data_IF_152469604542
#
_entry.id   IF_152469604542
#
_cell.length_a   1.000
_cell.length_b   1.000
_cell.length_c   1.000
_cell.angle_alpha   90.00
_cell.angle_beta   90.00
_cell.angle_gamma   90.00
#
_symmetry.space_group_name_H-M   'P 1'
#
loop_
_entity.id
_entity.type
_entity.pdbx_description
1 polymer ?
#
# COMPACT_ATOMS: atom_id res chain seq x y z
N UNK A 1 7.23 -11.36 16.23
CA UNK A 1 6.76 -9.84 14.83
C UNK A 1 5.74 -10.06 14.60
N UNK A 2 5.06 -9.25 14.70
CA UNK A 2 3.59 -8.86 14.26
C UNK A 2 3.66 -8.90 12.80
N UNK A 3 3.48 -9.73 12.28
CA UNK A 3 3.93 -10.66 10.78
C UNK A 3 2.55 -9.40 9.82
N UNK A 4 1.52 -9.14 10.52
CA UNK A 4 0.40 -8.32 9.75
C UNK A 4 1.36 -7.09 9.49
N UNK A 5 2.30 -6.17 10.07
CA UNK A 5 2.45 -5.03 9.76
C UNK A 5 3.66 -4.50 8.73
N UNK A 6 4.16 -6.09 8.39
CA UNK A 6 5.42 -5.70 7.28
C UNK A 6 5.32 -4.84 6.02
N UNK A 7 4.10 -5.79 5.76
CA UNK A 7 3.73 -4.87 4.37
C UNK A 7 3.95 -3.56 4.27
N UNK A 8 3.07 -2.91 5.66
CA UNK A 8 2.80 -1.66 5.84
C UNK A 8 4.09 -0.76 6.08
N UNK A 9 5.24 -1.57 6.97
CA UNK A 9 6.29 -1.05 6.98
C UNK A 9 7.39 -0.82 5.64
N UNK A 10 7.33 -1.84 4.81
CA UNK A 10 7.65 -1.58 3.40
C UNK A 10 6.94 -0.20 2.78
N UNK A 11 5.64 -0.64 2.61
CA UNK A 11 5.04 0.73 2.05
C UNK A 11 5.74 2.11 3.01
N UNK A 12 5.55 2.19 4.43
CA UNK A 12 6.05 3.32 4.71
C UNK A 12 7.39 3.67 4.17
N UNK A 13 8.42 2.79 4.27
CA UNK A 13 9.72 3.05 3.94
C UNK A 13 9.36 3.31 2.30
N UNK A 14 8.84 3.02 1.48
CA UNK A 14 9.18 3.12 0.02
C UNK A 14 8.12 4.50 -0.28
N UNK A 15 6.92 5.26 0.43
CA UNK A 15 6.71 6.29 0.54
C UNK A 15 7.16 7.29 1.19
N UNK A 16 8.79 7.36 1.93
CA UNK A 16 9.70 8.37 2.54
C UNK A 16 8.58 8.84 3.66
N UNK A 17 7.46 7.91 4.75
CA UNK A 17 7.05 8.47 5.93
C UNK A 17 7.81 8.09 7.04
N UNK A 18 7.45 8.68 8.03
CA UNK A 18 7.95 8.65 9.45
C UNK A 18 7.22 7.63 10.21
N UNK A 19 5.85 7.61 10.07
CA UNK A 19 5.22 6.51 10.85
C UNK A 19 4.42 6.06 9.99
N UNK A 20 4.07 4.69 10.19
CA UNK A 20 3.08 3.69 9.34
C UNK A 20 1.69 4.63 9.46
N UNK A 21 1.35 5.22 10.40
CA UNK A 21 -0.08 6.29 10.96
C UNK A 21 0.09 7.38 9.51
N UNK A 22 1.07 7.81 8.80
CA UNK A 22 1.22 8.70 7.92
C UNK A 22 0.71 8.19 6.79
N UNK A 23 0.61 7.18 6.64
CA UNK A 23 0.18 6.13 5.43
C UNK A 23 -1.57 6.08 5.63
N UNK A 24 -2.18 6.23 7.10
CA UNK A 24 -3.59 6.78 7.29
C UNK A 24 -3.81 7.98 6.91
N UNK A 25 -4.91 8.43 6.53
CA UNK A 25 -5.49 9.61 5.64
C UNK A 25 -4.79 10.53 4.40
N UNK A 26 -5.39 10.52 3.49
CA UNK A 26 -4.47 11.51 1.83
C UNK A 26 -3.39 11.74 2.00
N UNK A 27 -3.23 10.30 1.84
CA UNK A 27 -1.35 10.64 1.65
C UNK A 27 -1.26 10.63 0.22
N UNK A 28 -0.58 11.50 -0.13
CA UNK A 28 -0.14 11.73 -1.17
C UNK A 28 1.36 10.96 -1.34
N UNK A 29 1.37 10.26 -3.09
CA UNK A 29 2.36 9.63 -3.34
C UNK A 29 2.78 10.52 -4.39
N UNK A 30 3.69 10.09 -4.88
CA UNK A 30 4.64 11.05 -6.16
C UNK A 30 4.92 9.43 -7.01
N UNK A 31 4.47 9.58 -8.61
CA UNK A 31 4.85 8.57 -9.58
C UNK A 31 6.34 7.68 -8.90
N UNK A 32 7.71 7.86 -8.66
CA UNK A 32 8.55 7.83 -8.54
C UNK A 32 7.99 6.61 -7.00
N UNK A 33 7.43 7.24 -5.86
CA UNK A 33 7.11 6.21 -4.69
C UNK A 33 5.83 4.91 -5.15
N UNK A 34 4.75 5.00 -6.45
CA UNK A 34 4.33 4.41 -6.48
C UNK A 34 4.98 3.06 -7.54
N UNK A 35 5.90 3.46 -8.03
CA UNK A 35 6.60 2.42 -9.10
C UNK A 35 7.56 1.45 -8.41
N UNK A 36 8.25 2.56 -7.02
CA UNK A 36 8.91 1.59 -6.06
C UNK A 36 7.92 0.21 -5.77
N UNK A 37 6.62 0.64 -6.21
CA UNK A 37 5.51 -0.77 -4.78
C UNK A 37 5.35 -2.00 -5.71
N UNK A 38 5.30 -1.63 -7.28
CA UNK A 38 5.51 -2.06 -8.70
C UNK A 38 6.30 -3.69 -8.29
N UNK A 39 7.69 -3.31 -8.10
CA UNK A 39 8.46 -4.12 -7.59
C UNK A 39 8.41 -5.24 -6.41
N UNK A 40 7.66 -4.87 -5.40
CA UNK A 40 7.62 -5.72 -4.38
C UNK A 40 7.08 -7.27 -5.21
N UNK A 41 7.89 -8.11 -4.38
CA UNK A 41 7.79 -9.19 -4.93
C UNK A 41 6.15 -9.38 -4.14
N UNK A 42 5.50 -10.67 -4.72
CA UNK A 42 3.97 -10.63 -4.34
C UNK A 42 4.04 -11.62 -3.24
N UNK A 43 5.01 -12.62 -3.29
CA UNK A 43 5.51 -14.00 -2.43
C UNK A 43 5.86 -13.65 -0.86
N UNK A 44 6.48 -12.27 -1.21
CA UNK A 44 7.14 -11.99 0.24
C UNK A 44 6.18 -12.22 1.32
N UNK A 45 5.00 -11.35 1.19
CA UNK A 45 3.52 -10.85 2.12
C UNK A 45 2.67 -12.06 1.57
N UNK A 46 2.28 -12.65 3.37
CA UNK A 46 0.63 -13.35 2.76
C UNK A 46 -0.67 -12.39 2.23
N UNK A 47 -1.74 -13.03 1.83
CA UNK A 47 -2.79 -12.55 1.36
C UNK A 47 -3.48 -11.74 2.36
N UNK A 48 -3.37 -11.87 3.76
CA UNK A 48 -3.76 -11.07 5.26
C UNK A 48 -3.18 -10.09 5.18
N UNK A 49 -1.84 -9.93 5.11
CA UNK A 49 -0.99 -8.52 4.80
C UNK A 49 -1.47 -7.79 3.79
N UNK A 50 -1.57 -7.97 2.81
CA UNK A 50 -2.22 -7.56 1.50
C UNK A 50 -3.68 -6.94 1.36
N UNK A 51 -4.21 -7.48 2.15
CA UNK A 51 -5.81 -7.07 2.30
C UNK A 51 -5.59 -6.21 3.64
N UNK A 52 -4.76 -5.76 4.69
CA UNK A 52 -4.59 -5.13 5.89
C UNK A 52 -4.03 -3.87 5.59
N UNK A 53 -3.16 -4.00 4.76
CA UNK A 53 -2.36 -2.67 4.45
C UNK A 53 -3.22 -1.95 3.46
N UNK A 54 -4.56 -3.04 2.54
CA UNK A 54 -5.05 -1.74 2.16
C UNK A 54 -6.64 -1.62 2.47
N UNK A 55 -6.64 -2.30 3.66
CA UNK A 55 -7.78 -1.90 4.23
C UNK A 55 -7.39 -0.38 5.24
N UNK A 56 -5.79 -0.65 5.45
CA UNK A 56 -5.58 0.39 6.43
C UNK A 56 -4.88 1.54 5.79
N UNK A 57 -4.74 1.71 4.39
CA UNK A 57 -4.32 2.64 3.77
C UNK A 57 -6.26 3.47 2.67
N UNK A 58 -6.69 2.62 2.93
CA UNK A 58 -7.92 3.08 1.72
C UNK A 58 -8.88 3.37 2.87
N UNK A 59 -8.92 3.02 4.29
CA UNK A 59 -9.77 3.06 5.64
C UNK A 59 -11.55 2.65 4.90
N UNK A 60 -11.14 1.70 3.92
CA UNK A 60 -12.51 0.83 3.47
C UNK A 60 -12.71 -0.72 4.59
N UNK A 61 -13.75 -1.41 4.81
CA UNK A 61 -13.72 -2.89 4.82
C UNK A 61 -13.26 -3.48 3.29
N UNK A 62 -12.50 -3.70 2.81
CA UNK A 62 -12.27 -4.10 1.55
C UNK A 62 -11.15 -5.34 2.07
N UNK A 63 -11.41 -6.80 1.27
CA UNK A 63 -10.20 -7.63 0.82
C UNK A 63 -10.63 -8.44 -0.11
N UNK A 64 -9.58 -8.62 -0.64
CA UNK A 64 -9.93 -9.86 -1.52
C UNK A 64 -9.26 -11.22 -1.60
N UNK A 65 -9.78 -12.27 -2.68
CA UNK A 65 -9.14 -13.46 -2.61
C UNK A 65 -7.84 -13.79 -3.31
N UNK A 66 -7.15 -13.44 -3.68
CA UNK A 66 -6.02 -13.54 -4.31
C UNK A 66 -5.10 -12.46 -4.21
N UNK A 67 -3.97 -12.97 -3.68
CA UNK A 67 -2.83 -11.65 -3.70
C UNK A 67 -2.67 -10.67 -4.75
N UNK A 68 -2.86 -11.43 -5.85
CA UNK A 68 -2.61 -10.79 -7.52
C UNK A 68 -3.66 -9.64 -7.33
N UNK A 69 -5.10 -9.79 -7.11
CA UNK A 69 -6.02 -8.53 -7.27
C UNK A 69 -5.81 -7.53 -5.91
N UNK A 70 -4.97 -8.00 -5.35
CA UNK A 70 -5.06 -7.68 -3.51
C UNK A 70 -3.53 -6.27 -4.11
N UNK A 71 -2.35 -6.89 -4.98
CA UNK A 71 -1.37 -6.44 -4.98
C UNK A 71 -1.38 -4.92 -6.15
N UNK A 72 -2.52 -5.70 -7.38
CA UNK A 72 -3.09 -4.91 -8.64
C UNK A 72 -4.19 -3.79 -7.64
N UNK A 73 -4.69 -3.80 -7.20
CA UNK A 73 -5.45 -2.53 -6.22
C UNK A 73 -4.72 -1.39 -5.69
N UNK A 74 -3.98 -1.76 -4.68
CA UNK A 74 -2.74 -1.48 -3.72
C UNK A 74 -1.76 -0.67 -5.09
N UNK A 75 -0.85 -0.80 -5.75
CA UNK A 75 -1.32 -0.22 -7.11
C UNK A 75 -1.63 0.83 -7.62
N UNK A 76 -3.27 0.83 -7.80
CA UNK A 76 -4.34 1.64 -8.72
C UNK A 76 -4.45 2.73 -7.15
N UNK A 77 -4.62 2.06 -6.31
CA UNK A 77 -5.14 2.91 -5.35
C UNK A 77 -4.47 4.45 -4.82
N UNK A 78 -3.06 3.90 -4.51
CA UNK A 78 -1.53 4.67 -4.89
C UNK A 78 -1.51 6.01 -5.99
N UNK A 79 -1.66 5.06 -7.09
CA UNK A 79 -1.37 5.88 -8.32
C UNK A 79 -2.46 7.14 -8.61
N UNK A 80 -3.93 6.83 -8.06
CA UNK A 80 -4.78 8.28 -8.50
C UNK A 80 -4.42 8.83 -7.55
N UNK A 81 -4.21 7.86 -6.26
CA UNK A 81 -3.39 9.19 -4.94
C UNK A 81 -2.37 10.12 -5.41
N UNK A 82 -1.52 9.57 -6.13
CA UNK A 82 -0.25 10.77 -6.61
C UNK A 82 -1.29 11.32 -8.04
N UNK A 83 -1.97 10.99 -9.24
CA UNK A 83 -2.13 11.87 -9.87
C UNK A 83 -3.15 13.03 -9.20
N UNK A 84 -3.57 12.71 -8.37
CA UNK A 84 -4.63 13.58 -7.74
C UNK A 84 -3.97 15.04 -7.20
N UNK A 85 -2.44 14.92 -6.98
CA UNK A 85 -1.93 15.52 -6.26
C UNK A 85 -1.14 16.75 -7.49
N UNK A 86 -0.98 16.17 -8.93
CA UNK A 86 -0.62 16.52 -9.78
C UNK A 86 -1.82 18.10 -10.23
N UNK A 87 -2.78 17.78 -10.35
CA UNK A 87 -3.89 18.84 -10.69
C UNK A 87 -4.34 19.29 -9.55
#
# INVERSE_FOLDING_TARGET
MNEKIELLKKIRISADKNYISDLRNNIVFTYVQVNKILFFSIDDYSLDEWNNAIKYINQKDLSFNTKKEAKKYLYILMFIKARLNDL
#
